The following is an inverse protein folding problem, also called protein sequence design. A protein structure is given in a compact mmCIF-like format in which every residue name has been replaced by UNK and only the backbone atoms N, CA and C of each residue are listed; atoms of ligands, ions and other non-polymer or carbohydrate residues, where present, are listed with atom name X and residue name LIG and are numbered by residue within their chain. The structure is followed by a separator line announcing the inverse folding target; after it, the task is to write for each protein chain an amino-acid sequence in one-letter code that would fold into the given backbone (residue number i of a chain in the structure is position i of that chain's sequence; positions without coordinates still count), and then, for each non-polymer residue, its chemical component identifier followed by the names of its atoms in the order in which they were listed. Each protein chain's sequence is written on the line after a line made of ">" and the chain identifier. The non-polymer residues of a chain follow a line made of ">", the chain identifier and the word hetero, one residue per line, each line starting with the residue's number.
data_IF_116491757703
#
_entry.id   IF_116491757703
#
_cell.length_a   1.000
_cell.length_b   1.000
_cell.length_c   1.000
_cell.angle_alpha   90.00
_cell.angle_beta   90.00
_cell.angle_gamma   90.00
#
_symmetry.space_group_name_H-M   'P 1'
#
loop_
_entity.id
_entity.type
_entity.pdbx_description
1 polymer ?
#
# COMPACT_ATOMS: atom_id res chain seq x y z
N UNK A 1 34.95 16.37 37.81
CA UNK A 1 33.87 15.71 38.11
C UNK A 1 33.17 16.41 36.74
N UNK A 2 32.25 15.37 36.10
CA UNK A 2 31.66 16.29 34.93
C UNK A 2 30.29 15.38 35.04
N UNK A 3 29.28 16.01 35.78
CA UNK A 3 28.14 16.01 35.92
C UNK A 3 27.05 16.36 35.08
N UNK A 4 27.31 17.45 34.27
CA UNK A 4 26.46 18.12 33.54
C UNK A 4 26.34 17.57 32.34
N UNK A 5 26.84 16.56 31.46
CA UNK A 5 26.90 16.62 30.11
C UNK A 5 25.89 15.02 30.12
N UNK A 6 25.46 14.63 31.41
CA UNK A 6 24.74 13.32 31.51
C UNK A 6 23.34 13.54 31.26
N UNK A 7 22.62 14.73 32.39
CA UNK A 7 21.78 15.28 32.34
C UNK A 7 20.88 15.99 30.37
N UNK A 8 22.08 16.74 30.27
CA UNK A 8 21.63 17.31 28.81
C UNK A 8 21.49 16.08 27.93
N UNK A 9 21.90 15.27 28.00
CA UNK A 9 21.62 14.10 26.88
C UNK A 9 19.98 13.65 27.53
N UNK A 10 20.22 13.29 28.44
CA UNK A 10 18.36 12.81 28.66
C UNK A 10 17.54 13.84 28.26
N UNK A 11 17.84 14.91 28.77
CA UNK A 11 16.56 16.15 28.97
C UNK A 11 16.20 16.23 26.89
N UNK A 12 17.71 15.87 26.18
CA UNK A 12 17.72 16.16 24.61
C UNK A 12 16.63 14.89 24.03
N UNK A 13 17.11 13.81 24.55
CA UNK A 13 16.35 12.52 24.32
C UNK A 13 14.67 12.62 24.51
N UNK A 14 14.27 12.57 25.77
CA UNK A 14 13.01 12.56 26.57
C UNK A 14 12.46 14.19 25.90
N UNK A 15 13.18 15.24 25.24
CA UNK A 15 12.37 16.49 24.70
C UNK A 15 12.40 15.65 22.91
N UNK A 16 12.85 15.00 22.57
CA UNK A 16 13.45 14.04 21.38
C UNK A 16 11.81 13.37 20.69
N UNK A 17 12.07 12.06 21.76
CA UNK A 17 10.85 11.36 22.15
C UNK A 17 9.03 11.91 22.24
N UNK A 18 8.86 12.99 22.96
CA UNK A 18 8.03 14.06 23.45
C UNK A 18 7.74 14.84 22.05
N UNK A 19 8.41 15.23 21.46
CA UNK A 19 8.39 15.96 19.92
C UNK A 19 7.64 14.88 18.86
N UNK A 20 8.53 13.04 19.07
CA UNK A 20 8.25 12.56 18.20
C UNK A 20 6.88 12.03 18.49
N UNK A 21 6.72 11.66 19.82
CA UNK A 21 5.14 11.20 20.06
C UNK A 21 3.85 12.14 19.42
N UNK A 22 4.24 13.76 19.48
CA UNK A 22 2.84 14.40 18.95
C UNK A 22 3.26 14.79 17.62
N UNK A 23 4.84 13.99 16.78
CA UNK A 23 5.05 14.29 15.53
C UNK A 23 4.41 12.92 15.00
N UNK A 24 4.40 12.04 15.66
CA UNK A 24 3.27 10.52 15.58
C UNK A 24 2.12 10.66 15.28
N UNK A 25 1.36 11.88 15.94
CA UNK A 25 -0.18 12.12 16.57
C UNK A 25 -0.27 12.66 15.22
N UNK A 26 0.57 13.72 14.77
CA UNK A 26 0.52 14.62 13.87
C UNK A 26 0.60 14.24 12.45
N UNK A 27 1.44 12.90 12.73
CA UNK A 27 1.58 11.62 11.40
C UNK A 27 1.16 10.34 11.25
N UNK A 28 0.36 10.39 11.93
CA UNK A 28 -0.59 9.20 11.90
C UNK A 28 -0.61 9.61 10.67
N UNK A 29 0.44 8.60 9.79
CA UNK A 29 0.44 8.83 8.53
C UNK A 29 -1.07 7.59 7.99
N UNK A 30 -1.83 8.17 6.81
CA UNK A 30 -2.89 7.26 6.18
C UNK A 30 -2.31 6.18 5.71
N UNK A 31 -2.96 4.67 5.60
CA UNK A 31 -2.25 3.29 4.70
C UNK A 31 -2.08 4.02 3.66
N UNK A 32 -0.72 3.36 3.17
CA UNK A 32 0.39 3.83 1.75
C UNK A 32 -0.94 4.07 0.50
N UNK A 33 -1.80 3.26 0.57
CA UNK A 33 -2.55 3.20 -0.78
C UNK A 33 -3.42 4.63 -0.56
N UNK A 34 -3.99 4.91 0.48
CA UNK A 34 -4.45 6.15 0.76
C UNK A 34 -3.96 7.47 0.88
N UNK A 35 -2.16 7.51 1.21
CA UNK A 35 -1.62 8.56 0.88
C UNK A 35 -1.07 8.43 -0.53
N UNK A 36 -1.21 7.90 -1.30
CA UNK A 36 -0.82 7.29 -2.58
C UNK A 36 -1.97 8.13 -3.33
N UNK A 37 -3.29 8.03 -2.98
CA UNK A 37 -4.61 8.79 -3.65
C UNK A 37 -4.38 10.29 -3.55
N UNK A 38 -4.07 10.70 -2.37
CA UNK A 38 -4.06 11.91 -1.65
C UNK A 38 -2.79 12.67 -2.37
N UNK A 39 -1.60 11.87 -3.01
CA UNK A 39 -0.51 12.45 -3.42
C UNK A 39 -1.14 12.89 -4.89
N UNK A 40 -2.00 12.16 -5.20
CA UNK A 40 -2.46 12.68 -7.14
C UNK A 40 -2.87 14.01 -6.88
N UNK A 41 -3.40 14.60 -6.09
CA UNK A 41 -3.95 15.45 -6.29
C UNK A 41 -2.94 16.97 -6.51
N UNK A 42 -1.55 16.44 -5.90
CA UNK A 42 -0.05 17.08 -5.85
C UNK A 42 -0.05 17.43 -7.42
N UNK A 43 -0.32 16.40 -8.35
CA UNK A 43 -0.20 16.69 -10.01
C UNK A 43 -1.44 17.55 -10.54
N UNK A 44 -2.62 17.98 -10.04
CA UNK A 44 -3.32 18.37 -10.32
C UNK A 44 -3.31 19.85 -10.61
N UNK A 45 -4.16 20.76 -10.98
CA UNK A 45 -4.20 22.48 -10.95
C UNK A 45 -3.73 23.19 -9.48
N UNK A 46 -4.23 22.05 -8.80
CA UNK A 46 -3.79 22.79 -7.30
C UNK A 46 -2.72 22.58 -6.62
N UNK A 47 -1.61 21.57 -7.52
CA UNK A 47 -1.14 20.79 -7.08
C UNK A 47 0.65 21.53 -7.07
N UNK A 48 1.40 20.29 -6.37
CA UNK A 48 2.76 20.83 -6.14
C UNK A 48 3.40 22.13 -7.77
N UNK A 49 3.90 22.08 -8.54
CA UNK A 49 3.82 22.81 -9.16
C UNK A 49 2.66 22.21 -10.81
N UNK A 50 1.89 22.88 -11.15
CA UNK A 50 0.88 23.44 -12.11
C UNK A 50 1.51 22.44 -13.42
N UNK A 51 0.84 20.73 -13.80
CA UNK A 51 1.29 20.50 -14.52
C UNK A 51 2.61 19.85 -14.98
N UNK A 52 3.74 20.40 -14.10
CA UNK A 52 5.32 20.07 -14.68
C UNK A 52 5.63 18.35 -13.51
N UNK A 53 6.78 18.01 -14.10
CA UNK A 53 7.07 16.80 -13.10
C UNK A 53 7.75 17.27 -12.29
N UNK A 54 7.47 16.31 -11.04
CA UNK A 54 7.44 16.34 -9.65
C UNK A 54 8.60 15.47 -9.35
N UNK A 55 9.67 16.26 -8.62
CA UNK A 55 10.64 15.26 -7.95
C UNK A 55 9.74 14.53 -6.08
N UNK A 56 10.74 13.95 -5.73
CA UNK A 56 10.01 13.62 -4.20
C UNK A 56 10.34 14.85 -3.51
N UNK A 57 11.33 15.61 -4.05
CA UNK A 57 11.61 17.06 -2.65
C UNK A 57 9.95 17.83 -3.02
N UNK A 58 9.14 18.03 -4.44
CA UNK A 58 8.23 18.56 -4.59
C UNK A 58 7.28 17.93 -3.54
N UNK A 59 7.34 17.06 -3.90
CA UNK A 59 5.78 16.09 -3.00
C UNK A 59 6.17 16.36 -1.28
N UNK A 60 7.16 16.47 -0.87
CA UNK A 60 7.15 16.42 0.36
C UNK A 60 7.14 17.71 0.63
N UNK A 61 7.68 18.50 0.11
CA UNK A 61 7.26 20.20 0.63
C UNK A 61 5.70 20.30 0.33
N UNK A 62 5.46 19.87 -0.38
CA UNK A 62 3.73 20.28 -0.62
C UNK A 62 2.77 19.54 -0.03
N UNK A 63 3.16 18.27 0.98
CA UNK A 63 2.38 17.29 1.61
C UNK A 63 2.59 18.46 3.15
N UNK A 64 3.75 18.54 3.52
CA UNK A 64 4.76 19.33 4.49
C UNK A 64 3.13 20.37 4.68
N UNK A 65 2.54 21.55 3.59
CA UNK A 65 2.36 22.54 3.03
C UNK A 65 0.19 22.29 3.72
N UNK A 66 0.14 21.25 3.94
CA UNK A 66 -0.99 21.05 4.54
C UNK A 66 -1.05 20.63 5.97
N UNK A 67 -0.08 21.14 6.68
CA UNK A 67 0.20 20.96 8.46
C UNK A 67 0.73 22.13 8.93
N UNK A 68 -0.12 22.14 10.44
CA UNK A 68 0.72 23.36 10.71
C UNK A 68 1.63 22.99 12.18
N UNK A 69 3.02 23.57 12.47
CA UNK A 69 3.63 23.76 13.00
C UNK A 69 3.82 24.48 13.84
N UNK A 70 4.03 24.12 15.36
CA UNK A 70 4.37 24.81 16.45
C UNK A 70 5.77 25.04 16.34
N UNK A 71 6.65 24.69 15.74
CA UNK A 71 8.08 25.14 16.05
C UNK A 71 8.60 24.95 14.27
N UNK A 72 10.15 25.24 14.15
CA UNK A 72 10.48 25.18 12.78
C UNK A 72 11.63 23.60 13.12
N UNK A 73 11.96 22.79 14.34
CA UNK A 73 12.19 21.56 14.50
C UNK A 73 11.09 20.76 14.16
N UNK A 74 10.03 20.77 14.83
CA UNK A 74 9.04 19.92 14.54
C UNK A 74 8.38 19.48 13.11
N UNK A 75 9.10 21.15 12.34
CA UNK A 75 8.36 20.97 10.30
C UNK A 75 9.73 20.04 9.72
N UNK A 76 10.87 20.29 10.31
CA UNK A 76 12.20 19.45 10.50
C UNK A 76 11.99 17.88 10.05
N UNK A 77 11.41 17.24 11.34
CA UNK A 77 11.77 16.20 11.61
C UNK A 77 10.14 15.86 11.05
N UNK A 78 9.11 16.09 10.34
CA UNK A 78 8.14 16.05 9.84
C UNK A 78 8.51 15.84 8.36
N UNK A 79 9.44 16.48 7.96
CA UNK A 79 10.01 16.86 6.29
C UNK A 79 10.23 15.47 6.59
N UNK A 80 11.79 14.84 7.59
CA UNK A 80 12.59 13.74 7.13
C UNK A 80 11.58 12.59 7.30
N UNK A 81 10.62 12.46 7.79
CA UNK A 81 10.06 11.34 8.92
C UNK A 81 9.09 10.79 7.30
N UNK A 82 8.62 11.99 6.16
CA UNK A 82 7.51 11.96 5.27
C UNK A 82 8.06 11.02 3.92
N UNK A 83 9.91 11.51 4.23
CA UNK A 83 10.64 10.92 2.79
C UNK A 83 10.51 9.30 2.31
N UNK A 84 10.15 8.65 2.96
CA UNK A 84 9.72 6.82 2.58
C UNK A 84 8.47 6.95 2.41
N UNK A 85 7.28 6.87 3.54
CA UNK A 85 6.18 7.33 2.85
C UNK A 85 5.92 7.55 1.69
N UNK A 86 6.47 8.56 1.40
CA UNK A 86 5.85 9.34 0.16
C UNK A 86 6.78 8.46 -0.98
N UNK A 87 8.24 8.03 -1.15
CA UNK A 87 8.33 7.09 -2.08
C UNK A 87 7.70 5.79 -2.54
N UNK A 88 7.03 4.99 -1.13
CA UNK A 88 6.05 3.97 -1.32
C UNK A 88 5.02 4.37 -1.80
N UNK A 89 4.56 5.14 -1.72
CA UNK A 89 2.86 5.52 -1.73
C UNK A 89 3.23 6.28 -3.69
N UNK A 90 4.30 6.57 -3.62
CA UNK A 90 4.43 6.54 -4.87
C UNK A 90 5.05 5.48 -6.19
N UNK A 91 5.51 4.69 -5.13
CA UNK A 91 5.57 3.28 -6.22
C UNK A 91 4.29 2.33 -6.24
N UNK A 92 3.50 2.61 -5.27
CA UNK A 92 1.72 2.20 -5.75
C UNK A 92 0.96 3.07 -6.97
N UNK A 93 1.47 4.44 -6.91
CA UNK A 93 1.19 5.10 -7.98
C UNK A 93 2.05 4.54 -9.58
N UNK A 94 3.30 4.18 -9.52
CA UNK A 94 3.34 3.39 -10.35
C UNK A 94 2.86 2.04 -10.98
N UNK A 95 2.77 1.38 -9.88
CA UNK A 95 2.16 0.16 -10.20
C UNK A 95 0.60 -0.05 -10.76
N UNK A 96 0.13 1.29 -10.05
CA UNK A 96 -1.36 1.59 -11.12
C UNK A 96 -1.35 2.03 -11.87
N UNK A 97 0.17 2.06 -13.05
CA UNK A 97 0.06 2.71 -14.15
C UNK A 97 -0.62 4.38 -13.95
N UNK A 98 -0.40 5.05 -12.88
CA UNK A 98 -1.06 6.28 -12.67
C UNK A 98 0.05 7.91 -12.91
N UNK A 99 1.36 7.17 -12.38
CA UNK A 99 2.29 7.96 -12.97
C UNK A 99 3.32 7.21 -13.90
N UNK A 100 4.65 7.57 -13.68
CA UNK A 100 6.14 7.31 -14.57
C UNK A 100 7.43 7.63 -13.71
N UNK A 101 7.98 6.78 -13.54
CA UNK A 101 9.26 7.69 -13.02
C UNK A 101 10.25 7.53 -14.37
N UNK A 102 10.61 8.68 -14.45
CA UNK A 102 11.35 9.76 -15.49
C UNK A 102 13.05 9.62 -14.29
N UNK A 103 13.74 8.85 -14.94
CA UNK A 103 15.06 8.90 -14.49
C UNK A 103 16.22 9.44 -15.50
N UNK A 104 17.24 10.33 -14.76
CA UNK A 104 17.94 11.04 -15.61
C UNK A 104 19.26 11.34 -15.18
N UNK A 105 20.60 11.10 -15.38
CA UNK A 105 21.85 10.79 -14.75
C UNK A 105 22.36 12.24 -14.28
N UNK A 106 21.63 13.52 -14.70
CA UNK A 106 22.15 14.83 -14.09
C UNK A 106 21.45 15.55 -13.53
N UNK A 107 20.35 15.12 -13.27
CA UNK A 107 18.97 15.68 -12.81
C UNK A 107 17.92 14.66 -11.63
N UNK A 108 17.36 15.39 -10.93
CA UNK A 108 16.47 14.19 -9.84
C UNK A 108 15.97 13.84 -10.64
N UNK A 109 15.46 12.69 -9.95
CA UNK A 109 14.02 11.89 -10.81
C UNK A 109 12.90 12.86 -10.62
N UNK A 110 12.12 12.25 -11.62
CA UNK A 110 11.12 13.03 -11.56
C UNK A 110 9.93 12.04 -12.20
N UNK A 111 8.82 12.23 -11.40
CA UNK A 111 7.76 11.46 -12.01
C UNK A 111 6.38 12.16 -12.49
N UNK A 112 6.08 12.11 -13.80
CA UNK A 112 4.88 12.54 -14.70
C UNK A 112 3.54 11.47 -14.63
N UNK A 113 2.18 12.08 -15.27
CA UNK A 113 1.37 11.63 -14.74
C UNK A 113 1.30 10.63 -16.23
N UNK A 114 0.45 9.62 -16.49
CA UNK A 114 0.31 8.71 -17.37
C UNK A 114 -1.18 9.53 -18.11
N UNK A 115 -1.18 9.14 -19.50
CA UNK A 115 -2.96 9.51 -19.67
C UNK A 115 -3.69 8.55 -19.30
N UNK A 116 -3.76 7.53 -18.31
CA UNK A 116 -4.82 6.97 -17.30
C UNK A 116 -5.07 7.51 -16.12
N UNK A 117 -3.66 8.45 -16.01
CA UNK A 117 -3.57 9.13 -14.01
C UNK A 117 -4.14 10.46 -14.48
N UNK A 118 -3.80 11.09 -15.70
CA UNK A 118 -4.76 12.34 -15.96
C UNK A 118 -6.04 12.13 -15.99
N UNK A 119 -6.74 10.91 -16.46
CA UNK A 119 -8.12 10.55 -16.95
C UNK A 119 -8.58 10.55 -15.59
N UNK A 120 -8.01 9.78 -14.55
CA UNK A 120 -8.73 9.40 -13.54
C UNK A 120 -8.53 9.73 -12.34
N UNK A 121 -7.34 11.32 -12.31
CA UNK A 121 -7.25 12.50 -11.79
C UNK A 121 -8.51 13.29 -12.05
N UNK A 122 -8.69 13.92 -13.66
CA UNK A 122 -9.74 14.35 -13.64
C UNK A 122 -10.96 13.57 -13.53
N UNK A 123 -11.34 12.62 -13.11
CA UNK A 123 -12.75 11.51 -12.76
C UNK A 123 -12.68 12.12 -11.11
N UNK A 124 -11.41 12.06 -10.39
CA UNK A 124 -11.69 12.61 -8.88
C UNK A 124 -11.11 11.13 -8.15
N UNK A 125 -10.71 11.53 -6.98
CA UNK A 125 -9.95 10.97 -5.93
C UNK A 125 -10.83 9.38 -6.00
N UNK A 126 -12.12 9.14 -5.79
CA UNK A 126 -12.39 7.75 -6.12
C UNK A 126 -12.07 6.93 -7.06
N UNK A 127 -12.15 7.92 -8.22
CA UNK A 127 -11.19 6.73 -9.45
C UNK A 127 -9.62 6.55 -9.18
N UNK A 128 -9.17 7.38 -9.02
CA UNK A 128 -7.64 7.44 -8.46
C UNK A 128 -7.74 5.95 -7.46
N UNK A 129 -8.34 6.05 -6.60
CA UNK A 129 -8.88 4.92 -5.40
C UNK A 129 -9.25 3.70 -5.87
N UNK A 130 -10.20 3.52 -6.90
CA UNK A 130 -10.58 2.43 -7.81
C UNK A 130 -9.26 2.09 -8.75
N UNK A 131 -8.86 2.73 -9.77
CA UNK A 131 -7.72 2.77 -10.06
C UNK A 131 -6.46 1.69 -9.36
N UNK A 132 -6.16 2.59 -8.18
CA UNK A 132 -5.19 1.65 -6.93
C UNK A 132 -5.28 0.29 -6.55
N UNK A 133 -6.95 0.10 -6.34
CA UNK A 133 -7.29 -1.56 -5.91
C UNK A 133 -7.94 -2.08 -7.17
N UNK A 134 -7.86 -1.43 -8.02
CA UNK A 134 -7.35 -2.92 -9.52
C UNK A 134 -6.36 -3.09 -9.62
N UNK A 135 -5.00 -2.58 -9.26
CA UNK A 135 -3.73 -2.73 -9.40
C UNK A 135 -2.75 -3.55 -7.76
N UNK A 136 -3.57 -3.12 -7.09
CA UNK A 136 -3.14 -3.37 -5.54
C UNK A 136 -3.94 -4.82 -5.15
N UNK A 137 -4.98 -5.19 -5.16
CA UNK A 137 -6.34 -6.17 -4.96
C UNK A 137 -5.48 -6.98 -6.11
N UNK A 138 -5.78 -8.50 -6.29
CA UNK A 138 -5.57 -9.54 -7.03
C UNK A 138 -6.56 -9.21 -7.67
N UNK A 139 -6.53 -9.05 -9.20
CA UNK A 139 -7.55 -9.34 -10.80
C UNK A 139 -7.36 -10.96 -10.59
N UNK A 140 -8.65 -11.38 -9.69
CA UNK A 140 -8.58 -12.44 -10.33
C UNK A 140 -8.60 -12.44 -11.57
N UNK A 141 -7.90 -13.18 -12.60
CA UNK A 141 -7.71 -12.69 -13.97
C UNK A 141 -9.06 -12.92 -14.90
N UNK A 142 -9.14 -12.01 -15.28
CA UNK A 142 -10.74 -12.21 -16.40
C UNK A 142 -10.52 -13.90 -17.14
N UNK A 143 -10.83 -14.61 -16.60
CA UNK A 143 -10.74 -16.13 -17.03
C UNK A 143 -11.00 -17.14 -15.70
N UNK A 144 -10.87 -16.59 -14.56
CA UNK A 144 -10.74 -17.68 -13.16
C UNK A 144 -12.00 -17.90 -13.74
N UNK A 145 -12.66 -18.80 -13.90
CA UNK A 145 -14.11 -19.46 -13.75
C UNK A 145 -13.73 -19.62 -11.98
N UNK A 146 -15.04 -19.20 -11.60
CA UNK A 146 -15.63 -20.16 -10.35
C UNK A 146 -15.13 -21.56 -9.61
N UNK A 147 -13.98 -21.84 -9.65
CA UNK A 147 -13.92 -23.27 -9.10
C UNK A 147 -13.56 -23.11 -7.63
N UNK A 148 -14.21 -23.66 -6.80
CA UNK A 148 -13.60 -23.89 -5.44
C UNK A 148 -12.58 -24.66 -5.37
N UNK A 149 -11.65 -24.13 -3.87
CA UNK A 149 -10.11 -24.91 -3.77
C UNK A 149 -10.48 -26.42 -4.63
N UNK A 150 -9.60 -26.67 -5.32
CA UNK A 150 -9.59 -28.33 -5.72
C UNK A 150 -8.72 -28.64 -4.52
N UNK A 151 -10.14 -29.32 -3.79
CA UNK A 151 -9.71 -30.58 -2.44
C UNK A 151 -8.50 -31.31 -3.27
N UNK A 152 -7.73 -31.57 -2.04
CA UNK A 152 -6.42 -32.30 -2.40
C UNK A 152 -7.31 -33.88 -2.88
N UNK A 153 -6.55 -35.00 -3.31
CA UNK A 153 -7.22 -36.16 -3.53
C UNK A 153 -7.00 -36.91 -2.36
N UNK A 154 -6.22 -36.85 -1.79
CA UNK A 154 -6.37 -37.19 -0.07
C UNK A 154 -7.95 -36.89 1.01
N UNK A 155 -7.86 -35.29 0.87
CA UNK A 155 -8.98 -35.05 1.68
C UNK A 155 -10.43 -35.77 0.79
N UNK A 156 -10.40 -35.29 -0.31
CA UNK A 156 -11.13 -36.33 -1.09
C UNK A 156 -11.56 -37.89 -0.72
N UNK A 157 -10.30 -38.49 -0.44
CA UNK A 157 -10.39 -39.84 0.38
C UNK A 157 -11.47 -39.65 1.71
N UNK A 158 -10.22 -38.97 2.46
CA UNK A 158 -10.52 -39.01 3.95
C UNK A 158 -12.69 -38.52 3.74
N UNK A 159 -13.24 -37.79 3.08
CA UNK A 159 -14.43 -37.00 2.86
C UNK A 159 -14.87 -38.52 3.05
N UNK A 160 -14.85 -39.46 2.03
CA UNK A 160 -15.62 -40.85 1.79
C UNK A 160 -15.75 -41.35 2.75
N UNK A 161 -14.59 -41.41 3.83
CA UNK A 161 -14.51 -42.40 4.51
C UNK A 161 -15.55 -41.85 5.65
N UNK A 162 -15.13 -40.95 6.03
CA UNK A 162 -16.13 -39.59 6.81
C UNK A 162 -17.67 -40.51 6.69
N UNK A 163 -18.11 -39.88 5.68
CA UNK A 163 -19.59 -39.99 5.41
C UNK A 163 -20.38 -41.12 5.20
N UNK A 164 -19.20 -42.67 4.76
CA UNK A 164 -19.47 -44.03 4.92
C UNK A 164 -19.52 -44.27 6.83
N UNK A 165 -18.53 -43.59 7.65
CA UNK A 165 -18.49 -43.89 9.06
C UNK A 165 -20.01 -43.38 9.50
N UNK A 166 -20.37 -42.24 9.12
CA UNK A 166 -21.86 -41.46 9.53
C UNK A 166 -22.70 -42.40 9.25
N UNK A 167 -22.28 -43.52 8.03
CA UNK A 167 -23.25 -44.26 7.90
C UNK A 167 -24.48 -43.54 6.51
N UNK A 168 -23.69 -42.14 5.72
CA UNK A 168 -24.61 -40.94 4.80
C UNK A 168 -24.61 -41.89 3.23
N UNK A 169 -22.90 -42.80 3.03
CA UNK A 169 -22.79 -43.43 2.06
C UNK A 169 -22.86 -45.25 2.57
N UNK A 170 -23.59 -46.35 1.25
CA UNK A 170 -23.60 -47.24 1.30
C UNK A 170 -22.29 -48.11 0.76
N UNK A 171 -21.93 -49.48 1.47
CA UNK A 171 -20.43 -50.02 0.50
C UNK A 171 -20.43 -50.07 -0.54
N UNK A 172 -20.99 -50.07 -1.34
CA UNK A 172 -21.14 -49.91 -2.66
C UNK A 172 -21.04 -48.53 -3.62
N UNK A 173 -21.77 -47.68 -2.67
CA UNK A 173 -21.64 -46.11 -3.25
C UNK A 173 -20.11 -45.82 -3.23
N UNK A 174 -19.48 -46.05 -1.57
CA UNK A 174 -18.44 -45.96 -1.25
C UNK A 174 -16.87 -46.21 -2.30
N UNK A 175 -17.05 -47.27 -2.82
CA UNK A 175 -16.32 -48.09 -3.57
C UNK A 175 -16.40 -47.60 -4.85
N UNK A 176 -17.59 -47.38 -5.55
CA UNK A 176 -17.71 -46.52 -6.93
C UNK A 176 -17.20 -45.03 -6.88
N UNK A 177 -17.45 -44.39 -5.75
CA UNK A 177 -16.87 -43.08 -5.38
C UNK A 177 -15.69 -43.04 -5.23
N UNK A 178 -14.89 -43.86 -4.21
CA UNK A 178 -13.54 -44.28 -4.46
C UNK A 178 -12.71 -44.66 -5.68
N UNK A 179 -13.03 -45.55 -6.28
CA UNK A 179 -12.71 -45.82 -7.71
C UNK A 179 -12.33 -44.26 -8.64
N UNK A 180 -13.50 -43.30 -8.54
CA UNK A 180 -13.58 -42.27 -9.75
C UNK A 180 -12.66 -41.31 -8.96
N UNK A 181 -12.11 -41.49 -7.46
CA UNK A 181 -10.95 -40.26 -7.40
C UNK A 181 -9.95 -40.54 -7.52
N UNK A 182 -9.65 -42.11 -7.62
CA UNK A 182 -8.25 -42.76 -7.88
C UNK A 182 -7.76 -42.65 -9.07
N UNK A 183 -9.19 -42.97 -9.94
CA UNK A 183 -8.94 -42.92 -11.29
C UNK A 183 -8.85 -41.38 -11.95
N UNK A 184 -8.45 -40.63 -10.99
CA UNK A 184 -8.40 -39.19 -11.13
C UNK A 184 -7.18 -38.94 -11.41
N UNK A 185 -6.04 -39.92 -10.58
CA UNK A 185 -4.50 -39.26 -10.66
C UNK A 185 -3.75 -39.59 -11.66
#
# INVERSE_FOLDING_TARGET
>A
MPLFKKGFKAAWTEATEALQAQAERVMALPPTADLAAELMDAFGPHGAKRGKPLTQLDLVTWKVRAYQFDSRGQRAMVYKKLGAPIREAMQVLEHAELVYLRVRSESPDTWELTSRGREALNSGTDAVRQCIAERGGAQPAAGASDRPPRQSIAERLQELETLRAAGALSPDEYSAARARVIDDI
#
